data_IF_392349686307
#
_entry.id   IF_392349686307
#
_cell.length_a   1.000
_cell.length_b   1.000
_cell.length_c   1.000
_cell.angle_alpha   90.00
_cell.angle_beta   90.00
_cell.angle_gamma   90.00
#
_symmetry.space_group_name_H-M   'P 1'
#
loop_
_entity.id
_entity.type
_entity.pdbx_description
1 polymer ?
#
# COMPACT_ATOMS: atom_id res chain seq x y z
N UNK A 1 1.76 -25.86 40.19
CA UNK A 1 1.27 -24.57 39.01
C UNK A 1 2.24 -24.31 38.14
N UNK A 2 3.35 -23.48 38.70
CA UNK A 2 3.94 -22.88 38.30
C UNK A 2 5.54 -23.68 37.48
N UNK A 3 5.55 -25.02 38.31
CA UNK A 3 6.25 -25.98 38.38
C UNK A 3 6.05 -26.69 36.97
N UNK A 4 5.24 -26.81 37.08
CA UNK A 4 4.13 -28.05 35.58
C UNK A 4 4.59 -27.46 34.34
N UNK A 5 3.87 -25.91 34.68
CA UNK A 5 4.20 -25.20 33.79
C UNK A 5 5.07 -25.35 33.05
N UNK A 6 6.44 -25.42 33.54
CA UNK A 6 8.03 -24.87 33.26
C UNK A 6 8.52 -26.53 32.84
N UNK A 7 8.00 -27.82 33.60
CA UNK A 7 8.41 -29.17 33.00
C UNK A 7 7.76 -28.60 31.43
N UNK A 8 6.37 -28.22 31.30
CA UNK A 8 6.11 -28.96 30.14
C UNK A 8 6.50 -28.39 28.84
N UNK A 9 6.76 -26.60 29.56
CA UNK A 9 8.23 -25.87 28.86
C UNK A 9 9.12 -26.57 27.82
N UNK A 10 10.03 -27.21 28.93
CA UNK A 10 11.20 -27.73 28.80
C UNK A 10 10.67 -29.06 27.94
N UNK A 11 10.08 -29.99 28.31
CA UNK A 11 9.16 -31.22 27.87
C UNK A 11 9.42 -30.80 26.21
N UNK A 12 8.57 -29.80 25.79
CA UNK A 12 8.35 -29.11 24.61
C UNK A 12 9.21 -28.60 23.42
N UNK A 13 10.06 -27.97 24.67
CA UNK A 13 11.83 -27.99 24.38
C UNK A 13 12.26 -28.87 23.38
N UNK A 14 12.54 -29.76 24.19
CA UNK A 14 13.34 -31.36 24.01
C UNK A 14 12.38 -31.73 22.84
N UNK A 15 11.22 -31.80 23.01
CA UNK A 15 10.51 -32.75 21.58
C UNK A 15 10.86 -32.06 20.27
N UNK A 16 10.72 -30.65 20.55
CA UNK A 16 11.05 -30.09 18.81
C UNK A 16 11.99 -29.91 18.65
N UNK A 17 13.27 -29.96 18.92
CA UNK A 17 14.81 -30.03 18.94
C UNK A 17 15.32 -31.23 18.54
N UNK A 18 15.22 -31.41 16.91
CA UNK A 18 16.16 -33.13 16.44
C UNK A 18 17.75 -33.32 16.79
N UNK A 19 18.08 -34.40 16.98
CA UNK A 19 19.54 -34.81 17.07
C UNK A 19 19.82 -35.17 15.68
N UNK A 20 20.57 -34.69 15.68
CA UNK A 20 21.72 -35.03 13.88
C UNK A 20 22.35 -36.54 14.20
N UNK A 21 22.99 -37.13 12.99
CA UNK A 21 23.48 -37.88 13.10
C UNK A 21 25.15 -37.70 13.44
N UNK A 22 25.52 -36.22 13.27
CA UNK A 22 27.00 -36.19 13.71
C UNK A 22 26.85 -35.08 14.82
N UNK A 23 25.76 -35.47 15.89
CA UNK A 23 25.81 -34.46 17.18
C UNK A 23 26.94 -35.25 18.25
N UNK A 24 27.62 -34.46 19.18
CA UNK A 24 28.39 -35.39 19.71
C UNK A 24 28.28 -34.52 21.00
N UNK A 25 28.69 -34.90 22.49
CA UNK A 25 28.82 -34.75 23.89
C UNK A 25 29.70 -33.86 24.32
N UNK A 26 30.22 -32.82 24.27
CA UNK A 26 31.38 -31.95 24.87
C UNK A 26 31.89 -32.19 26.01
N UNK A 27 33.36 -31.95 26.56
CA UNK A 27 33.74 -32.46 27.63
C UNK A 27 32.76 -31.82 28.85
N UNK A 28 32.12 -30.35 28.77
CA UNK A 28 30.75 -30.10 29.85
C UNK A 28 29.93 -31.11 29.73
N UNK A 29 29.52 -31.94 29.00
CA UNK A 29 28.61 -33.25 29.27
C UNK A 29 27.16 -32.81 28.50
N UNK A 30 27.05 -31.35 27.84
CA UNK A 30 26.63 -30.87 26.93
C UNK A 30 26.03 -31.58 25.44
N UNK A 31 24.93 -31.51 25.08
CA UNK A 31 25.24 -31.81 23.67
C UNK A 31 25.32 -30.88 22.79
N UNK A 32 26.19 -30.64 21.65
CA UNK A 32 26.52 -29.66 20.23
C UNK A 32 26.38 -30.44 19.31
N UNK A 33 26.27 -29.41 18.35
CA UNK A 33 25.62 -29.79 16.86
C UNK A 33 27.27 -30.10 15.76
N UNK A 34 26.88 -30.99 15.31
CA UNK A 34 28.43 -31.77 14.41
C UNK A 34 28.91 -31.29 13.13
N UNK A 35 27.64 -29.94 13.02
CA UNK A 35 28.07 -29.06 11.46
C UNK A 35 28.62 -27.73 12.19
N UNK A 36 28.02 -27.42 13.38
CA UNK A 36 27.87 -25.59 13.45
C UNK A 36 29.13 -25.91 14.80
N UNK A 37 29.17 -26.75 15.45
CA UNK A 37 30.03 -27.05 16.96
C UNK A 37 29.45 -26.07 18.24
N UNK A 38 28.21 -25.67 18.04
CA UNK A 38 27.99 -24.75 18.69
C UNK A 38 26.76 -25.73 19.88
N UNK A 39 26.54 -25.39 20.75
CA UNK A 39 25.76 -25.78 21.84
C UNK A 39 23.99 -26.64 21.29
N UNK A 40 23.76 -28.08 21.80
CA UNK A 40 22.13 -28.07 21.79
C UNK A 40 21.73 -28.16 22.60
N UNK A 41 22.05 -28.33 24.08
CA UNK A 41 21.55 -28.12 25.13
C UNK A 41 22.19 -27.01 26.28
N UNK A 42 21.57 -26.49 26.90
CA UNK A 42 22.34 -25.66 27.97
C UNK A 42 21.72 -26.09 29.27
N UNK A 43 22.63 -25.77 30.54
CA UNK A 43 22.22 -25.93 31.64
C UNK A 43 21.50 -25.18 32.53
N UNK A 44 20.54 -25.66 33.39
CA UNK A 44 19.69 -24.33 33.99
C UNK A 44 19.47 -25.13 35.45
N UNK A 45 19.64 -24.31 36.79
CA UNK A 45 19.33 -25.04 37.85
C UNK A 45 17.37 -24.28 38.17
N UNK A 46 16.94 -25.50 38.20
CA UNK A 46 15.22 -24.84 38.56
C UNK A 46 14.99 -25.92 39.50
N UNK A 47 14.16 -25.16 40.68
CA UNK A 47 14.23 -26.15 41.73
C UNK A 47 15.06 -26.65 42.26
N UNK A 48 16.21 -26.09 42.38
CA UNK A 48 17.67 -26.95 43.02
C UNK A 48 18.03 -28.00 42.31
N UNK A 49 17.49 -28.33 41.25
CA UNK A 49 17.63 -29.74 40.19
C UNK A 49 18.20 -29.04 38.86
N UNK A 50 19.73 -29.61 38.76
CA UNK A 50 20.32 -29.39 37.33
C UNK A 50 19.46 -30.04 36.06
N UNK A 51 18.92 -28.86 35.39
CA UNK A 51 18.38 -29.65 34.09
C UNK A 51 18.78 -29.36 33.00
N UNK A 52 18.72 -29.63 31.33
CA UNK A 52 19.64 -30.04 30.41
C UNK A 52 18.23 -29.89 29.66
N UNK A 53 17.78 -28.70 29.39
CA UNK A 53 16.53 -28.55 27.94
C UNK A 53 17.96 -28.23 27.01
N UNK A 54 16.91 -29.09 26.12
CA UNK A 54 17.78 -28.76 24.32
C UNK A 54 17.44 -26.94 23.78
N UNK A 55 18.37 -26.84 23.08
CA UNK A 55 18.76 -25.30 22.68
C UNK A 55 18.53 -25.31 21.09
N UNK A 56 18.73 -24.76 20.45
CA UNK A 56 19.05 -24.65 18.82
C UNK A 56 20.21 -24.52 18.82
N UNK A 57 20.73 -24.75 17.87
CA UNK A 57 22.47 -24.51 17.29
C UNK A 57 22.40 -23.40 16.86
N UNK A 58 23.33 -22.97 15.93
CA UNK A 58 23.58 -21.50 15.09
C UNK A 58 22.91 -21.58 13.92
N UNK A 59 23.63 -23.00 13.16
CA UNK A 59 23.06 -23.91 11.90
C UNK A 59 21.74 -23.80 11.83
N UNK A 60 20.75 -23.91 12.80
CA UNK A 60 19.25 -24.38 13.00
C UNK A 60 18.88 -23.37 13.06
N UNK A 61 19.30 -22.53 13.87
CA UNK A 61 18.40 -20.70 14.09
C UNK A 61 18.51 -20.07 13.16
N UNK A 62 20.06 -20.02 12.07
CA UNK A 62 19.82 -19.47 10.75
C UNK A 62 18.97 -20.47 9.36
N UNK A 63 18.83 -21.39 9.67
CA UNK A 63 17.82 -22.42 8.85
C UNK A 63 16.46 -21.65 9.50
N UNK A 64 16.14 -21.61 10.27
CA UNK A 64 14.65 -20.94 10.93
C UNK A 64 14.57 -19.34 10.08
N UNK A 65 15.54 -18.85 10.60
CA UNK A 65 15.33 -17.43 10.37
C UNK A 65 15.01 -16.85 8.46
N UNK A 66 15.99 -18.20 7.92
CA UNK A 66 15.76 -18.06 6.64
C UNK A 66 14.55 -18.61 6.21
N UNK A 67 14.06 -19.55 6.50
CA UNK A 67 12.44 -20.22 6.24
C UNK A 67 11.64 -18.58 6.48
N UNK A 68 11.47 -18.34 7.70
CA UNK A 68 10.85 -17.12 8.71
C UNK A 68 10.61 -16.30 7.08
N UNK A 69 11.76 -15.73 6.79
CA UNK A 69 12.16 -14.80 5.90
C UNK A 69 11.50 -14.93 4.38
N UNK A 70 11.84 -16.33 4.30
CA UNK A 70 11.72 -16.66 2.82
C UNK A 70 9.64 -16.89 2.66
N UNK A 71 9.33 -17.45 3.90
CA UNK A 71 7.40 -17.13 4.09
C UNK A 71 7.10 -15.78 3.86
N UNK A 72 7.61 -14.76 4.78
CA UNK A 72 7.36 -13.75 4.86
C UNK A 72 7.33 -13.03 3.36
N UNK A 73 8.29 -13.14 2.32
CA UNK A 73 8.56 -12.84 1.20
C UNK A 73 7.52 -13.09 0.19
N UNK A 74 7.12 -14.55 0.20
CA UNK A 74 6.23 -15.45 -0.16
C UNK A 74 4.55 -14.62 -0.38
N UNK A 75 4.51 -14.32 1.07
CA UNK A 75 3.43 -13.68 1.39
C UNK A 75 3.23 -12.35 1.17
N UNK A 76 4.22 -11.45 1.21
CA UNK A 76 4.08 -10.06 0.60
C UNK A 76 3.83 -10.00 -1.14
N UNK A 77 4.83 -11.13 -1.75
CA UNK A 77 4.61 -11.54 -3.04
C UNK A 77 3.24 -11.70 -3.28
N UNK A 78 2.36 -12.72 -2.72
CA UNK A 78 0.90 -12.95 -2.60
C UNK A 78 -0.03 -11.93 -2.66
N UNK A 79 -0.15 -11.22 -1.93
CA UNK A 79 -0.87 -9.46 -1.16
C UNK A 79 -0.16 -8.62 -2.53
N UNK A 80 0.98 -8.32 -2.66
CA UNK A 80 1.09 -7.44 -4.01
C UNK A 80 0.17 -7.76 -5.18
N UNK A 81 0.58 -9.50 -5.49
CA UNK A 81 -0.31 -9.91 -6.91
C UNK A 81 -1.69 -9.85 -6.65
N UNK A 82 -1.87 -9.62 -5.15
CA UNK A 82 -3.72 -9.67 -5.32
C UNK A 82 -3.93 -8.03 -5.27
N UNK A 83 -3.31 -6.95 -4.86
CA UNK A 83 -3.36 -5.80 -4.53
C UNK A 83 -3.36 -5.17 -6.19
N UNK A 84 -2.04 -5.65 -6.95
CA UNK A 84 -2.15 -5.15 -8.64
C UNK A 84 -3.38 -5.43 -9.26
N UNK A 85 -4.14 -6.68 -9.03
CA UNK A 85 -5.62 -7.24 -9.64
C UNK A 85 -6.69 -6.53 -9.33
N UNK A 86 -6.28 -6.11 -8.08
CA UNK A 86 -8.17 -5.20 -7.37
C UNK A 86 -7.69 -3.59 -7.59
N UNK A 87 -6.83 -3.01 -7.42
CA UNK A 87 -5.99 -1.64 -7.14
C UNK A 87 -6.21 -0.85 -8.14
N UNK A 88 -6.51 -1.33 -9.20
CA UNK A 88 -6.09 -0.19 -10.76
C UNK A 88 -6.84 -0.82 -11.47
N UNK A 89 -7.70 0.28 -12.05
CA UNK A 89 -9.21 0.19 -13.24
C UNK A 89 -8.81 -0.27 -14.59
N UNK A 90 -7.13 -0.19 -15.02
CA UNK A 90 -6.53 -0.83 -16.25
C UNK A 90 -5.12 -1.51 -15.93
N UNK A 91 -4.76 -2.06 -16.69
CA UNK A 91 -3.57 -3.02 -16.38
C UNK A 91 -2.03 -2.04 -16.87
N UNK A 92 -2.23 -1.23 -17.80
CA UNK A 92 -1.27 -0.48 -17.84
C UNK A 92 -0.46 0.50 -17.31
N UNK A 93 -1.52 0.48 -16.18
CA UNK A 93 -0.94 1.57 -14.83
C UNK A 93 -0.63 1.31 -13.87
N UNK A 94 -0.63 -0.37 -14.11
CA UNK A 94 0.98 -1.16 -13.52
C UNK A 94 2.45 -0.58 -13.67
N UNK A 95 2.50 0.01 -15.06
CA UNK A 95 3.48 0.55 -15.72
C UNK A 95 3.89 2.05 -15.12
N UNK A 96 3.14 2.86 -14.47
CA UNK A 96 2.97 3.84 -14.00
C UNK A 96 4.10 4.12 -12.55
N UNK A 97 5.36 4.14 -12.70
CA UNK A 97 6.11 3.95 -11.67
C UNK A 97 6.84 5.14 -11.66
N UNK A 98 7.68 5.31 -10.63
CA UNK A 98 8.51 6.10 -10.54
C UNK A 98 9.96 5.79 -11.24
N UNK A 99 10.83 4.35 -11.53
CA UNK A 99 11.32 4.07 -12.46
C UNK A 99 11.06 4.48 -14.06
N UNK A 100 9.67 4.67 -14.59
CA UNK A 100 9.32 4.72 -15.82
C UNK A 100 8.82 6.09 -15.85
N UNK A 101 8.79 7.23 -14.89
CA UNK A 101 8.46 8.56 -14.89
C UNK A 101 9.55 8.80 -16.04
N UNK A 102 9.06 9.56 -16.79
CA UNK A 102 10.27 10.85 -17.83
C UNK A 102 10.60 12.17 -17.55
N UNK A 103 10.35 12.48 -15.66
CA UNK A 103 11.32 13.27 -15.32
C UNK A 103 10.83 14.91 -15.60
N UNK A 104 9.88 14.83 -16.11
CA UNK A 104 9.53 16.01 -16.70
C UNK A 104 9.18 16.95 -15.68
N UNK A 105 9.05 16.29 -14.28
CA UNK A 105 8.78 17.58 -13.01
C UNK A 105 9.30 16.63 -11.83
N UNK A 106 10.71 16.46 -11.92
CA UNK A 106 11.58 16.30 -10.91
C UNK A 106 10.50 16.46 -9.24
N UNK A 107 10.31 17.65 -9.03
CA UNK A 107 10.08 18.12 -7.80
C UNK A 107 9.00 17.41 -7.24
N UNK A 108 8.34 17.47 -8.36
CA UNK A 108 6.78 16.28 -8.21
C UNK A 108 6.99 15.07 -7.60
N UNK A 109 7.55 14.51 -8.52
CA UNK A 109 8.28 12.95 -8.16
C UNK A 109 9.18 12.94 -6.99
N UNK A 110 10.10 13.80 -6.35
CA UNK A 110 10.54 13.56 -5.26
C UNK A 110 9.21 13.93 -3.85
N UNK A 111 8.49 14.95 -4.45
CA UNK A 111 7.18 15.07 -3.12
C UNK A 111 6.72 13.63 -2.91
N UNK A 112 6.17 13.17 -4.01
CA UNK A 112 5.44 11.51 -4.35
C UNK A 112 6.20 10.63 -3.71
N UNK A 113 7.52 10.30 -3.85
CA UNK A 113 8.49 9.74 -3.25
C UNK A 113 8.55 9.98 -1.70
N UNK A 114 8.26 11.22 -1.36
CA UNK A 114 8.36 11.71 0.15
C UNK A 114 6.98 11.25 0.96
N UNK A 115 5.97 10.95 0.27
CA UNK A 115 4.61 10.94 0.28
C UNK A 115 4.79 9.39 0.59
N UNK A 116 5.30 8.02 0.25
CA UNK A 116 5.55 6.74 0.03
C UNK A 116 6.19 6.56 1.31
N UNK A 117 7.12 7.29 1.40
CA UNK A 117 8.40 6.83 2.87
C UNK A 117 7.95 7.40 4.17
N UNK A 118 6.77 8.36 4.10
CA UNK A 118 6.12 8.85 5.43
C UNK A 118 4.59 8.24 5.55
N UNK A 119 4.11 7.44 4.54
CA UNK A 119 3.20 7.03 4.66
C UNK A 119 2.54 6.15 6.08
N UNK A 120 3.08 5.12 6.61
CA UNK A 120 3.04 4.71 7.91
C UNK A 120 2.00 6.38 8.77
N UNK A 121 2.76 7.39 9.29
CA UNK A 121 2.29 7.91 9.80
C UNK A 121 1.15 8.87 9.04
N UNK A 122 1.44 9.09 7.67
CA UNK A 122 0.09 9.88 7.17
C UNK A 122 -1.20 9.08 6.77
N UNK A 123 -1.50 7.34 7.37
CA UNK A 123 -2.08 6.98 7.14
C UNK A 123 -2.31 7.09 9.09
N UNK A 124 -1.62 7.17 9.50
CA UNK A 124 -2.56 7.42 10.97
C UNK A 124 -3.08 8.76 11.53
N UNK A 125 -2.68 9.74 10.98
CA UNK A 125 -3.08 10.84 10.54
C UNK A 125 -4.39 11.22 9.37
N UNK A 126 -4.43 10.36 8.49
CA UNK A 126 -5.58 10.25 7.93
C UNK A 126 -4.95 11.93 6.58
N UNK A 127 -3.96 11.69 6.09
CA UNK A 127 -3.33 12.84 5.36
C UNK A 127 -3.13 12.42 4.02
N UNK A 128 -3.85 13.16 3.06
CA UNK A 128 -3.82 12.88 2.01
C UNK A 128 -3.55 14.08 0.98
N UNK A 129 -3.60 14.05 -0.63
CA UNK A 129 -3.12 14.44 -1.26
C UNK A 129 -4.29 15.25 -2.27
N UNK A 130 -3.97 16.46 -2.55
CA UNK A 130 -4.84 17.09 -3.47
C UNK A 130 -4.12 17.07 -4.86
N UNK A 131 -3.71 16.65 -5.72
CA UNK A 131 -3.46 16.65 -6.88
C UNK A 131 -4.41 17.99 -8.27
N UNK A 132 -4.02 19.47 -8.22
CA UNK A 132 -4.65 20.25 -9.18
C UNK A 132 -3.86 20.52 -9.95
N UNK A 133 -4.81 21.21 -11.28
CA UNK A 133 -3.58 21.81 -12.47
C UNK A 133 -4.39 21.43 -13.84
N UNK A 134 -3.90 22.09 -14.89
CA UNK A 134 -4.56 21.53 -16.30
C UNK A 134 -4.11 20.27 -16.97
N UNK A 135 -5.41 20.09 -17.85
CA UNK A 135 -5.19 18.87 -18.37
C UNK A 135 -3.80 18.43 -18.82
N UNK A 136 -3.71 16.60 -18.98
CA UNK A 136 -2.30 16.38 -19.24
C UNK A 136 -0.98 16.71 -18.89
N UNK A 137 -1.13 17.25 -17.53
CA UNK A 137 -0.07 17.68 -16.54
C UNK A 137 0.84 16.38 -15.69
N UNK A 138 -0.10 14.72 -15.60
CA UNK A 138 0.80 14.41 -14.69
C UNK A 138 0.22 13.56 -13.93
N UNK A 139 -0.85 14.28 -13.47
CA UNK A 139 -1.75 14.01 -12.27
C UNK A 139 -2.20 12.84 -11.77
N UNK A 140 -3.05 12.12 -12.73
CA UNK A 140 -3.13 10.87 -12.58
C UNK A 140 -1.96 9.97 -12.58
N UNK A 141 -0.95 10.15 -13.02
CA UNK A 141 0.21 9.35 -13.60
C UNK A 141 0.93 9.17 -11.85
N UNK A 142 1.32 10.53 -11.74
CA UNK A 142 1.56 10.61 -10.57
C UNK A 142 1.32 10.02 -8.96
N UNK A 143 -0.50 10.19 -8.75
CA UNK A 143 -0.82 9.24 -8.05
C UNK A 143 -0.80 7.88 -8.23
N UNK A 144 -0.98 7.08 -9.59
CA UNK A 144 -0.40 6.25 -9.51
C UNK A 144 0.81 5.61 -9.27
N UNK A 145 2.29 6.62 -9.31
CA UNK A 145 3.27 6.07 -9.14
C UNK A 145 3.36 5.82 -7.36
N UNK A 146 2.79 6.43 -6.54
CA UNK A 146 2.63 6.67 -5.26
C UNK A 146 1.63 5.20 -5.02
N UNK A 147 0.37 5.16 -6.04
CA UNK A 147 -0.30 3.45 -5.73
C UNK A 147 0.46 2.31 -5.92
N UNK A 148 1.60 2.03 -7.00
CA UNK A 148 2.61 1.44 -7.54
C UNK A 148 3.28 1.42 -6.54
N UNK A 149 4.18 1.50 -5.90
CA UNK A 149 4.96 2.09 -4.51
C UNK A 149 4.42 1.60 -3.28
N UNK A 150 3.29 1.91 -2.83
CA UNK A 150 2.50 1.40 -1.48
C UNK A 150 2.28 -0.15 -2.25
N UNK A 151 1.42 -0.70 -2.91
CA UNK A 151 1.24 -1.33 -3.15
C UNK A 151 2.49 -2.70 -3.32
N UNK A 152 3.28 -2.39 -3.66
CA UNK A 152 4.88 -3.09 -3.73
C UNK A 152 5.72 -3.12 -2.06
N UNK A 153 4.70 -2.70 -1.10
CA UNK A 153 5.36 -2.30 0.33
C UNK A 153 4.04 -2.71 0.69
N UNK A 154 3.40 -3.54 0.33
CA UNK A 154 2.14 -4.43 1.23
C UNK A 154 1.16 -3.85 1.21
N UNK A 155 0.51 -2.51 1.20
CA UNK A 155 -0.24 -2.07 1.30
C UNK A 155 -1.45 -2.06 0.35
N UNK A 156 -2.82 -2.40 0.25
CA UNK A 156 -3.67 -2.10 -0.22
C UNK A 156 -4.02 -1.14 -0.71
N UNK A 157 -4.34 -0.62 -1.98
CA UNK A 157 -4.40 0.39 -2.47
C UNK A 157 -5.43 0.52 -4.01
N UNK A 158 -6.60 1.31 -4.01
CA UNK A 158 -7.55 1.71 -5.02
C UNK A 158 -7.26 2.64 -5.47
N UNK A 159 -6.93 2.96 -6.97
CA UNK A 159 -7.22 3.57 -8.16
C UNK A 159 -8.43 3.74 -8.38
N UNK A 160 -9.45 4.87 -8.35
CA UNK A 160 -10.72 4.77 -8.99
C UNK A 160 -10.85 6.17 -9.53
N UNK A 161 -12.31 6.15 -10.25
CA UNK A 161 -13.46 7.69 -10.34
C UNK A 161 -14.48 7.44 -10.00
N UNK A 162 -15.38 8.58 -9.68
CA UNK A 162 -16.58 9.39 -9.29
C UNK A 162 -17.78 8.32 -10.05
N UNK A 163 -17.17 8.24 -11.19
CA UNK A 163 -18.25 7.83 -12.26
C UNK A 163 -17.93 5.90 -12.24
N UNK A 164 -17.15 5.50 -12.19
CA UNK A 164 -16.56 4.04 -12.05
C UNK A 164 -17.63 3.40 -10.49
N UNK A 165 -17.85 4.27 -9.97
CA UNK A 165 -17.79 4.15 -7.79
C UNK A 165 -19.62 4.04 -8.48
N UNK A 166 -20.05 5.20 -8.75
CA UNK A 166 -21.50 5.18 -8.86
C UNK A 166 -21.96 4.35 -10.14
N UNK A 167 -21.28 4.00 -11.26
CA UNK A 167 -21.97 2.90 -12.16
C UNK A 167 -22.25 1.93 -11.75
N UNK A 168 -21.42 1.40 -10.41
CA UNK A 168 -21.55 0.18 -9.38
C UNK A 168 -22.39 0.46 -8.98
N UNK A 169 -22.50 1.00 -8.16
CA UNK A 169 -23.40 1.40 -7.18
C UNK A 169 -24.98 1.57 -7.69
N UNK A 170 -24.93 1.76 -9.00
CA UNK A 170 -26.56 2.02 -9.50
C UNK A 170 -26.73 0.55 -10.04
N UNK A 171 -25.85 -0.22 -10.61
CA UNK A 171 -25.55 -1.88 -10.88
C UNK A 171 -26.57 -2.41 -10.09
N UNK A 172 -26.22 -2.02 -8.59
CA UNK A 172 -26.58 -2.46 -7.22
C UNK A 172 -27.90 -2.88 -7.20
N UNK A 173 -29.09 -3.96 -6.52
CA UNK A 173 -30.04 -3.46 -6.11
C UNK A 173 -30.33 -4.09 -4.64
N UNK A 174 -29.33 -4.08 -3.79
CA UNK A 174 -28.82 -4.24 -2.42
C UNK A 174 -27.79 -4.29 -2.03
N UNK A 175 -27.15 -3.55 -0.61
CA UNK A 175 -25.48 -3.62 -0.28
C UNK A 175 -24.83 -2.70 -1.07
N UNK A 176 -25.43 -0.92 -1.33
CA UNK A 176 -24.89 -0.10 -1.60
C UNK A 176 -24.22 0.54 -0.64
N UNK A 177 -24.44 1.18 0.28
CA UNK A 177 -23.95 1.37 1.25
C UNK A 177 -22.31 0.31 1.85
N UNK A 178 -22.69 -0.53 1.79
CA UNK A 178 -21.86 -1.87 2.38
C UNK A 178 -20.56 -1.84 0.88
N UNK A 179 -20.49 -1.45 0.40
CA UNK A 179 -19.76 -1.38 -1.22
C UNK A 179 -19.34 0.15 -0.65
N UNK A 180 -19.60 1.41 -0.14
CA UNK A 180 -19.28 2.40 -0.29
C UNK A 180 -18.14 1.98 0.77
N UNK A 181 -18.65 1.60 2.16
CA UNK A 181 -18.05 1.49 3.04
C UNK A 181 -16.92 0.70 2.75
N UNK A 182 -16.87 -0.40 2.14
CA UNK A 182 -15.61 -1.28 1.25
C UNK A 182 -14.43 -0.63 0.84
N UNK A 183 -14.89 0.60 0.77
CA UNK A 183 -13.68 1.41 -0.21
C UNK A 183 -12.64 2.12 1.22
N UNK A 184 -13.16 2.11 2.66
CA UNK A 184 -12.45 1.92 3.66
C UNK A 184 -11.69 0.92 4.12
N UNK A 185 -12.07 -0.38 3.72
CA UNK A 185 -10.78 -1.05 3.53
C UNK A 185 -9.14 -1.04 2.68
N UNK A 186 -9.14 -0.37 2.10
CA UNK A 186 -8.11 0.50 0.90
C UNK A 186 -7.35 1.23 2.09
N UNK A 187 -6.13 1.03 2.34
CA UNK A 187 -5.26 1.94 3.03
C UNK A 187 -5.24 3.56 2.53
N UNK A 188 -5.14 3.21 1.14
CA UNK A 188 -4.86 4.62 0.24
C UNK A 188 -6.45 4.58 -0.63
N UNK A 189 -6.89 5.29 -0.70
CA UNK A 189 -7.95 5.60 -1.81
C UNK A 189 -7.37 6.39 -3.31
N UNK A 190 -7.36 6.35 -3.96
CA UNK A 190 -6.98 7.67 -5.18
C UNK A 190 -8.45 7.64 -6.13
N UNK A 191 -8.98 9.25 -6.18
CA UNK A 191 -10.15 9.57 -6.49
C UNK A 191 -9.36 10.64 -8.19
N UNK A 192 -9.66 9.55 -9.03
CA UNK A 192 -9.14 10.28 -10.11
C UNK A 192 -10.20 11.27 -11.00
N UNK A 193 -9.67 12.68 -11.48
CA UNK A 193 -10.77 13.72 -11.80
C UNK A 193 -11.82 13.94 -11.67
N UNK A 194 -11.87 14.18 -10.16
CA UNK A 194 -13.20 15.21 -9.55
C UNK A 194 -13.48 16.18 -10.28
N UNK A 195 -14.66 16.45 -11.00
CA UNK A 195 -15.24 17.84 -11.23
C UNK A 195 -15.36 17.13 -12.83
N UNK A 196 -15.21 15.89 -13.35
CA UNK A 196 -15.15 15.84 -14.38
C UNK A 196 -16.52 14.62 -14.81
N UNK A 197 -17.43 14.38 -13.43
CA UNK A 197 -18.53 13.12 -13.55
C UNK A 197 -19.62 14.86 -14.09
N UNK A 198 -20.60 13.98 -14.46
CA UNK A 198 -21.76 14.63 -15.05
C UNK A 198 -22.82 15.33 -13.86
N UNK A 199 -23.06 16.40 -14.25
CA UNK A 199 -23.81 17.35 -13.45
C UNK A 199 -25.29 16.91 -13.06
N UNK A 200 -25.15 16.28 -11.95
CA UNK A 200 -26.59 15.37 -11.61
C UNK A 200 -26.50 16.00 -10.10
N UNK A 201 -27.66 16.12 -9.50
CA UNK A 201 -27.88 15.91 -7.88
C UNK A 201 -27.48 14.83 -7.26
N UNK A 202 -28.31 13.82 -8.21
CA UNK A 202 -27.56 12.09 -7.71
C UNK A 202 -25.57 11.77 -8.00
N UNK A 203 -25.46 12.56 -8.69
CA UNK A 203 -24.04 12.33 -8.69
C UNK A 203 -23.21 13.24 -7.50
N UNK A 204 -23.76 14.37 -7.73
CA UNK A 204 -22.96 15.44 -6.61
C UNK A 204 -23.19 14.22 -4.87
N UNK A 205 -24.55 14.30 -4.86
CA UNK A 205 -24.49 13.66 -3.40
C UNK A 205 -23.62 11.95 -3.25
N UNK A 206 -23.67 11.63 -4.73
CA UNK A 206 -22.94 10.35 -4.34
C UNK A 206 -21.19 10.70 -4.11
N UNK A 207 -20.47 11.83 -5.09
CA UNK A 207 -19.41 12.47 -4.42
C UNK A 207 -19.18 12.74 -3.03
N UNK A 208 -20.41 13.60 -2.26
CA UNK A 208 -20.28 13.92 -1.25
C UNK A 208 -20.46 12.35 0.31
N UNK A 209 -21.25 11.66 -0.94
CA UNK A 209 -21.07 10.20 0.39
C UNK A 209 -19.85 9.71 0.53
N UNK A 210 -19.06 9.10 -0.73
CA UNK A 210 -17.90 8.62 -0.73
C UNK A 210 -16.97 9.54 -0.39
N UNK A 211 -16.60 10.65 -0.30
CA UNK A 211 -15.86 11.09 0.47
C UNK A 211 -16.02 11.83 1.96
N UNK A 212 -17.35 11.97 2.32
CA UNK A 212 -17.51 11.83 3.73
C UNK A 212 -17.36 10.46 4.80
N UNK A 213 -17.88 9.38 3.93
CA UNK A 213 -17.51 8.12 4.36
C UNK A 213 -15.59 8.00 4.63
N UNK A 214 -14.95 8.74 3.66
CA UNK A 214 -13.49 8.26 4.13
C UNK A 214 -13.32 9.67 4.92
N UNK A 215 -13.28 10.53 5.19
CA UNK A 215 -13.17 11.77 6.01
C UNK A 215 -13.42 11.11 7.16
N UNK A 216 -14.74 10.46 7.47
CA UNK A 216 -15.07 10.10 8.56
C UNK A 216 -14.38 8.48 9.18
N UNK A 217 -13.75 8.16 7.89
CA UNK A 217 -12.70 6.65 8.66
C UNK A 217 -11.61 6.89 8.58
N UNK A 218 -11.26 8.35 8.74
CA UNK A 218 -9.87 9.31 9.30
C UNK A 218 -8.83 8.55 7.98
N UNK A 219 -9.12 7.91 6.74
CA UNK A 219 -8.21 7.23 6.18
C UNK A 219 -7.39 8.35 5.19
N UNK A 220 -6.54 8.24 4.84
CA UNK A 220 -5.75 8.95 3.83
C UNK A 220 -6.56 8.48 2.55
N UNK A 221 -6.66 9.61 1.21
CA UNK A 221 -6.82 9.72 -0.23
C UNK A 221 -6.43 10.89 -1.12
N UNK A 222 -5.73 10.34 -2.03
CA UNK A 222 -5.31 11.33 -3.41
C UNK A 222 -6.52 11.73 -3.89
N UNK A 223 -6.61 12.91 -4.57
CA UNK A 223 -7.66 13.47 -5.56
C UNK A 223 -7.19 14.44 -6.34
N UNK A 224 -7.33 13.41 -7.48
CA UNK A 224 -6.72 14.12 -8.76
C UNK A 224 -7.89 15.17 -9.74
N UNK A 225 -8.14 16.07 -9.58
CA UNK A 225 -8.91 17.49 -10.38
C UNK A 225 -8.27 18.45 -10.60
N UNK A 226 -8.94 18.95 -12.27
CA UNK A 226 -8.48 20.00 -13.31
C UNK A 226 -9.05 21.33 -12.59
N UNK A 227 -9.62 21.70 -11.68
CA UNK A 227 -10.10 22.71 -10.89
C UNK A 227 -9.49 23.21 -10.05
N UNK A 228 -9.15 24.94 -9.97
CA UNK A 228 -8.01 25.58 -9.41
C UNK A 228 -8.28 25.27 -8.39
N UNK A 229 -7.34 25.83 -7.40
CA UNK A 229 -7.49 26.07 -5.85
C UNK A 229 -8.34 26.98 -5.81
N UNK A 230 -8.48 28.37 -6.55
CA UNK A 230 -8.94 29.80 -6.86
C UNK A 230 -10.56 29.41 -6.84
N UNK A 231 -10.50 28.28 -8.08
CA UNK A 231 -12.21 28.27 -8.21
C UNK A 231 -12.73 27.11 -7.00
N UNK A 232 -11.99 26.36 -6.70
CA UNK A 232 -12.77 25.14 -5.46
C UNK A 232 -12.90 26.61 -4.18
N UNK A 233 -11.66 27.07 -3.78
CA UNK A 233 -12.45 28.37 -2.64
C UNK A 233 -13.33 29.25 -2.93
N UNK A 234 -13.42 29.53 -4.52
CA UNK A 234 -14.76 30.57 -4.64
C UNK A 234 -16.44 30.04 -5.24
N UNK A 235 -16.55 28.75 -5.06
CA UNK A 235 -17.62 28.11 -4.77
C UNK A 235 -18.87 28.20 -4.64
N UNK A 236 -19.78 28.80 -4.82
CA UNK A 236 -21.29 29.02 -4.53
C UNK A 236 -21.81 28.30 -4.30
N UNK A 237 -21.88 27.14 -5.12
CA UNK A 237 -22.39 25.76 -4.43
C UNK A 237 -22.25 25.04 -3.00
N UNK A 238 -23.51 25.38 -2.44
CA UNK A 238 -23.35 24.54 -1.27
C UNK A 238 -23.13 23.24 -0.93
N UNK A 239 -23.44 22.22 -1.69
CA UNK A 239 -23.08 20.92 -1.99
C UNK A 239 -21.61 20.68 -2.48
N UNK A 240 -21.17 21.38 -3.44
CA UNK A 240 -19.93 21.42 -3.80
C UNK A 240 -18.53 21.96 -2.41
N UNK A 241 -18.94 23.03 -2.16
CA UNK A 241 -18.52 23.38 -0.62
C UNK A 241 -18.42 22.09 -0.07
N UNK A 242 -19.44 21.95 0.75
CA UNK A 242 -18.84 20.46 1.88
C UNK A 242 -18.26 19.26 1.12
N UNK A 243 -18.39 18.93 -0.11
CA UNK A 243 -17.04 18.37 -0.34
C UNK A 243 -15.37 19.35 -0.33
N UNK A 244 -15.60 20.07 -0.67
CA UNK A 244 -14.14 20.50 -0.98
C UNK A 244 -13.63 20.93 0.51
N UNK A 245 -14.65 20.96 1.21
CA UNK A 245 -13.92 21.81 2.52
C UNK A 245 -13.20 20.71 3.27
N UNK A 246 -14.23 19.30 3.41
CA UNK A 246 -13.42 17.89 3.59
C UNK A 246 -12.48 17.63 2.61
N UNK A 247 -11.83 17.69 1.64
CA UNK A 247 -10.81 17.12 0.78
C UNK A 247 -9.60 18.51 1.40
N UNK A 248 -9.87 19.81 1.60
CA UNK A 248 -8.93 20.88 1.65
C UNK A 248 -8.77 20.30 3.28
N UNK A 249 -8.99 19.64 3.94
CA UNK A 249 -9.15 19.64 5.58
C UNK A 249 -8.09 18.51 5.57
N UNK A 250 -7.91 17.20 4.73
CA UNK A 250 -7.60 16.31 4.70
C UNK A 250 -6.38 15.64 4.37
N UNK A 251 -6.30 16.87 2.70
CA UNK A 251 -5.66 16.54 1.50
C UNK A 251 -4.66 17.85 1.22
N UNK A 252 -3.26 17.99 1.54
CA UNK A 252 -2.31 18.83 0.77
C UNK A 252 -2.27 18.70 -0.12
N UNK A 253 -2.52 20.65 -0.90
CA UNK A 253 -2.83 20.82 -2.49
C UNK A 253 -1.86 20.99 -2.75
N UNK A 254 -1.85 20.40 -4.56
CA UNK A 254 0.06 20.28 -5.01
C UNK A 254 -0.33 20.60 -6.38
N UNK A 255 -0.04 21.66 -6.73
CA UNK A 255 -0.22 22.32 -8.35
C UNK A 255 0.82 21.54 -8.97
N UNK A 256 0.09 20.77 -10.10
CA UNK A 256 0.70 19.50 -10.58
C UNK A 256 0.80 21.22 -12.59
N UNK A 257 1.20 21.72 -12.41
CA UNK A 257 1.98 22.70 -13.81
C UNK A 257 2.45 22.21 -14.56
N UNK A 258 2.58 22.53 -15.61
CA UNK A 258 2.96 22.40 -16.80
C UNK A 258 3.01 21.87 -17.88
N UNK A 259 3.76 21.90 -18.95
CA UNK A 259 2.89 21.69 -20.57
C UNK A 259 2.19 20.19 -20.52
N UNK A 260 1.59 20.22 -21.13
CA UNK A 260 0.38 18.80 -21.25
C UNK A 260 1.23 17.77 -22.37
N UNK A 261 1.47 16.38 -21.19
CA UNK A 261 2.42 15.21 -22.15
C UNK A 261 1.58 14.98 -23.03
N UNK A 262 0.20 14.84 -22.74
CA UNK A 262 -0.98 14.56 -23.88
C UNK A 262 -0.58 14.97 -25.12
N UNK A 263 -0.27 16.46 -25.10
CA UNK A 263 -0.21 16.71 -26.60
C UNK A 263 1.10 16.57 -27.15
N UNK A 264 2.03 16.43 -26.40
CA UNK A 264 3.75 16.03 -26.84
C UNK A 264 3.53 14.79 -27.66
N UNK A 265 2.70 13.42 -26.41
CA UNK A 265 2.53 12.39 -27.41
C UNK A 265 1.68 12.48 -28.73
N UNK A 266 0.66 12.85 -28.73
CA UNK A 266 -0.19 13.21 -30.02
C UNK A 266 0.70 13.99 -30.81
N UNK A 267 1.16 14.53 -30.73
CA UNK A 267 2.36 15.57 -31.89
C UNK A 267 3.50 14.11 -32.35
N UNK A 268 4.18 13.80 -31.40
CA UNK A 268 4.96 12.94 -32.00
C UNK A 268 4.50 11.47 -32.64
N UNK A 269 2.77 11.04 -32.17
CA UNK A 269 2.62 10.29 -32.74
C UNK A 269 1.98 10.64 -34.33
N UNK A 270 1.21 11.77 -34.69
CA UNK A 270 1.25 12.75 -36.22
C UNK A 270 2.25 12.29 -36.69
N UNK A 271 3.43 12.51 -36.06
CA UNK A 271 4.67 12.86 -37.07
C UNK A 271 4.66 11.53 -37.76
N UNK A 272 4.90 10.12 -36.47
CA UNK A 272 5.34 8.79 -36.69
C UNK A 272 4.15 8.40 -37.78
N UNK A 273 2.97 8.75 -37.86
CA UNK A 273 2.07 8.03 -38.55
C UNK A 273 2.13 9.14 -39.90
N UNK A 274 2.28 10.13 -40.18
CA UNK A 274 2.59 10.99 -41.22
C UNK A 274 3.84 10.38 -42.05
N UNK A 275 4.93 9.64 -41.38
CA UNK A 275 6.19 9.01 -42.28
C UNK A 275 5.85 7.74 -42.50
N UNK A 276 5.13 7.11 -41.82
CA UNK A 276 4.39 5.65 -42.56
C UNK A 276 3.41 5.98 -43.27
N UNK A 277 2.66 6.84 -43.70
CA UNK A 277 1.50 6.82 -44.66
C UNK A 277 2.28 7.35 -45.54
N UNK A 278 3.11 8.27 -45.89
CA UNK A 278 3.92 8.74 -46.78
C UNK A 278 3.46 10.54 -47.02
N UNK A 279 2.62 11.13 -45.99
CA UNK A 279 2.03 12.65 -46.03
C UNK A 279 2.93 13.63 -45.74
#
# INVERSE_FOLDING_TARGET
MFGEALERVIDACNANIRTNDGDYVGEDGLLYCGQCHTRKQTEIMLFGEVRRPMCLCSCEQERLEREKQEQKKRELEEKIKRYRKIGFPRSDMYKWTFENDDKSNEELTEAMKRYVNHFPELLREGKGLLLHGSVGTGKTYAACEVANALINKGYPVLVTNFSRITNTVQGMFEGRQEYIDSLNDFALLVLDDLGAERESSYMQEMVYTIIDSRYRAGLPMIVTTNISIEQIKKTDNMERMRIYDRILERCFPIDVSGSSKRRRIVRNNYESMKEILGL
#
